data_IF_602130989502
#
_entry.id   IF_602130989502
#
_cell.length_a   1.000
_cell.length_b   1.000
_cell.length_c   1.000
_cell.angle_alpha   90.00
_cell.angle_beta   90.00
_cell.angle_gamma   90.00
#
_symmetry.space_group_name_H-M   'P 1'
#
loop_
_entity.id
_entity.type
_entity.pdbx_description
1 polymer ?
#
# COMPACT_ATOMS: atom_id res chain seq x y z
N UNK A 1 -1.37 3.77 15.56
CA UNK A 1 -1.20 5.59 15.89
C UNK A 1 -0.97 5.54 16.66
N UNK A 2 -0.51 4.90 18.17
CA UNK A 2 0.30 5.22 19.55
C UNK A 2 1.56 5.12 18.71
N UNK A 3 2.10 4.44 17.83
CA UNK A 3 3.58 4.38 17.52
C UNK A 3 3.85 5.57 16.54
N UNK A 4 2.70 6.40 15.86
CA UNK A 4 2.99 7.15 15.17
C UNK A 4 3.18 8.73 15.53
N UNK A 5 2.22 8.52 16.51
CA UNK A 5 2.22 9.78 17.67
C UNK A 5 3.52 10.07 18.10
N UNK A 6 4.32 8.83 18.68
CA UNK A 6 5.36 8.67 19.33
C UNK A 6 6.67 9.01 18.49
N UNK A 7 6.55 9.09 17.29
CA UNK A 7 7.63 8.63 16.14
C UNK A 7 7.59 10.29 15.51
N UNK A 8 6.74 10.76 15.18
CA UNK A 8 6.45 12.33 14.89
C UNK A 8 5.45 12.70 15.81
N UNK A 9 5.82 13.51 17.03
CA UNK A 9 5.51 13.96 17.90
C UNK A 9 4.63 15.41 17.59
N UNK A 10 5.31 16.32 17.12
CA UNK A 10 5.40 17.87 16.01
C UNK A 10 4.24 17.32 14.94
N UNK A 11 3.84 16.40 14.74
CA UNK A 11 2.98 16.61 13.49
C UNK A 11 1.45 16.28 13.63
N UNK A 12 0.36 17.14 13.09
CA UNK A 12 -0.55 17.14 13.10
C UNK A 12 -1.90 16.02 12.85
N UNK A 13 -1.71 14.67 13.84
CA UNK A 13 -2.12 13.39 13.07
C UNK A 13 -3.45 12.89 13.73
N UNK A 14 -3.99 12.84 12.58
CA UNK A 14 -5.60 12.64 12.50
C UNK A 14 -6.03 11.11 12.10
N UNK A 15 -6.87 10.47 12.69
CA UNK A 15 -7.72 9.21 12.43
C UNK A 15 -9.18 9.31 11.69
N UNK A 16 -9.12 9.32 10.23
CA UNK A 16 -10.26 9.13 9.92
C UNK A 16 -10.84 8.31 9.62
N UNK A 17 -11.91 8.14 9.86
CA UNK A 17 -12.61 6.59 9.81
C UNK A 17 -14.47 6.96 9.20
N UNK A 18 -15.01 6.02 9.14
CA UNK A 18 -16.27 6.05 9.14
C UNK A 18 -16.79 5.06 10.03
N UNK A 19 -16.24 4.34 10.82
CA UNK A 19 -16.54 3.70 11.86
C UNK A 19 -16.41 4.16 13.41
N UNK A 20 -17.71 4.64 13.70
CA UNK A 20 -17.63 5.17 14.75
C UNK A 20 -16.73 4.58 16.50
N UNK A 21 -16.65 3.12 16.46
CA UNK A 21 -16.26 2.43 17.24
C UNK A 21 -14.54 2.60 17.14
N UNK A 22 -13.77 2.82 15.61
CA UNK A 22 -12.48 3.18 15.78
C UNK A 22 -12.27 4.25 16.09
N UNK A 23 -13.26 5.38 15.85
CA UNK A 23 -12.77 6.62 16.34
C UNK A 23 -12.81 6.86 17.93
N UNK A 24 -13.80 6.39 18.75
CA UNK A 24 -13.80 5.84 20.12
C UNK A 24 -12.70 5.79 20.61
N UNK A 25 -12.23 4.49 20.09
CA UNK A 25 -10.80 3.73 20.36
C UNK A 25 -9.77 4.62 20.05
N UNK A 26 -9.71 5.17 19.13
CA UNK A 26 -8.84 6.46 18.76
C UNK A 26 -8.43 7.69 19.59
N UNK A 27 -9.45 7.79 20.28
CA UNK A 27 -10.14 9.23 20.93
C UNK A 27 -9.02 8.69 22.28
N UNK A 28 -9.81 7.80 22.69
CA UNK A 28 -9.19 6.88 24.08
C UNK A 28 -7.90 7.01 24.43
N UNK A 29 -6.72 7.03 22.90
CA UNK A 29 -5.43 7.36 22.94
C UNK A 29 -4.98 8.42 22.53
N UNK A 30 -5.97 9.85 22.78
CA UNK A 30 -5.51 11.49 22.76
C UNK A 30 -5.04 11.55 21.30
N UNK A 31 -5.43 10.12 20.22
CA UNK A 31 -5.67 10.52 18.45
C UNK A 31 -6.68 11.46 18.32
N UNK A 32 -6.35 13.05 17.29
CA UNK A 32 -7.06 13.72 16.82
C UNK A 32 -8.26 13.22 16.12
N UNK A 33 -9.18 13.15 16.08
CA UNK A 33 -10.07 12.31 15.14
C UNK A 33 -11.32 12.79 14.19
N UNK A 34 -11.62 12.19 13.18
CA UNK A 34 -12.11 12.37 12.16
C UNK A 34 -13.27 11.68 11.75
N UNK A 35 -14.92 11.52 12.36
CA UNK A 35 -15.74 10.85 11.30
C UNK A 35 -15.95 11.17 10.29
N UNK A 36 -15.25 10.40 9.53
CA UNK A 36 -16.43 10.10 7.76
C UNK A 36 -17.47 10.69 7.69
N UNK A 37 -18.24 10.93 6.84
CA UNK A 37 -19.28 10.87 6.01
C UNK A 37 -19.56 9.37 5.57
N UNK A 38 -20.49 8.72 5.52
CA UNK A 38 -20.64 7.62 5.28
C UNK A 38 -20.41 7.25 3.62
N UNK A 39 -19.32 6.83 2.97
CA UNK A 39 -19.05 6.94 2.13
C UNK A 39 -20.52 6.42 0.84
N UNK A 40 -20.77 5.01 1.36
CA UNK A 40 -21.90 4.36 0.64
C UNK A 40 -23.50 4.89 -0.13
N UNK A 41 -23.54 6.28 1.31
CA UNK A 41 -24.69 7.13 1.62
C UNK A 41 -24.32 8.52 0.60
N UNK A 42 -23.35 9.08 0.64
CA UNK A 42 -23.12 9.97 -0.01
C UNK A 42 -22.64 9.79 -1.45
N UNK A 43 -22.14 8.34 -1.82
CA UNK A 43 -21.68 8.33 -3.56
C UNK A 43 -22.42 7.26 -3.80
N UNK A 44 -23.64 6.96 -3.76
CA UNK A 44 -24.97 5.79 -4.11
C UNK A 44 -24.44 6.02 -5.67
N UNK A 45 -24.97 7.12 -6.22
CA UNK A 45 -24.94 6.95 -7.59
C UNK A 45 -23.36 6.44 -8.59
N UNK A 46 -22.26 6.70 -7.66
CA UNK A 46 -20.83 5.79 -7.94
C UNK A 46 -20.72 4.36 -7.99
N UNK A 47 -21.14 4.23 -6.20
CA UNK A 47 -21.45 2.66 -6.27
C UNK A 47 -22.39 1.81 -6.75
N UNK A 48 -23.62 2.55 -7.41
CA UNK A 48 -24.69 1.73 -8.32
C UNK A 48 -24.01 1.45 -9.47
N UNK A 49 -23.39 2.40 -9.93
CA UNK A 49 -22.76 2.05 -11.63
C UNK A 49 -21.32 1.34 -11.95
N UNK A 50 -20.84 1.54 -10.46
CA UNK A 50 -19.47 0.48 -10.69
C UNK A 50 -19.40 -0.85 -11.13
N UNK A 51 -18.72 -1.01 -12.12
CA UNK A 51 -18.91 -2.92 -12.48
C UNK A 51 -18.05 -3.64 -11.68
N UNK A 52 -17.28 -3.15 -11.00
CA UNK A 52 -16.77 -4.02 -10.04
C UNK A 52 -17.63 -4.88 -8.95
N UNK A 53 -16.98 -6.13 -8.68
CA UNK A 53 -18.24 -6.97 -7.49
C UNK A 53 -18.33 -6.52 -6.39
N UNK A 54 -18.89 -5.62 -5.74
CA UNK A 54 -19.82 -5.50 -3.88
C UNK A 54 -18.99 -6.59 -3.48
N UNK A 55 -19.58 -7.81 -3.81
CA UNK A 55 -19.16 -9.07 -2.51
C UNK A 55 -17.89 -9.03 -2.51
N UNK A 56 -16.86 -8.26 -3.78
CA UNK A 56 -15.24 -8.42 -3.50
C UNK A 56 -15.28 -7.79 -2.01
N UNK A 57 -14.47 -8.32 -0.82
CA UNK A 57 -14.25 -7.64 0.01
C UNK A 57 -14.94 -6.47 0.73
N UNK A 58 -16.10 -7.03 0.55
CA UNK A 58 -17.55 -5.98 0.77
C UNK A 58 -17.10 -4.53 0.46
N UNK A 59 -17.20 -4.78 -1.03
CA UNK A 59 -17.14 -3.29 -1.96
C UNK A 59 -15.67 -2.98 -1.98
N UNK A 60 -14.42 -3.66 -1.56
CA UNK A 60 -13.46 -2.82 -2.14
C UNK A 60 -12.69 -2.20 -2.65
N UNK A 61 -13.21 -1.99 -4.17
CA UNK A 61 -12.64 -1.02 -5.09
C UNK A 61 -13.66 -0.15 -4.83
N UNK A 62 -14.86 -0.23 -4.37
CA UNK A 62 -15.66 1.41 -4.08
C UNK A 62 -14.88 2.05 -3.25
N UNK A 63 -14.80 1.16 -1.77
CA UNK A 63 -14.17 1.83 -0.85
C UNK A 63 -12.77 2.42 -1.14
N UNK A 64 -11.93 1.79 -1.83
CA UNK A 64 -10.82 2.95 -1.89
C UNK A 64 -10.49 4.35 -3.01
N UNK A 65 -11.67 4.29 -3.79
CA UNK A 65 -12.09 5.08 -4.66
C UNK A 65 -12.77 6.40 -3.74
N UNK A 66 -14.00 5.48 -3.25
CA UNK A 66 -14.38 6.84 -2.17
C UNK A 66 -13.47 7.61 -0.91
N UNK A 67 -12.34 6.45 -0.75
CA UNK A 67 -11.60 7.80 0.37
C UNK A 67 -11.21 8.90 -0.68
N UNK A 68 -11.07 9.25 -1.63
CA UNK A 68 -10.41 10.44 -2.20
C UNK A 68 -11.15 11.28 -1.78
N UNK A 69 -12.84 10.96 -1.69
CA UNK A 69 -13.53 12.12 -1.55
C UNK A 69 -13.96 12.31 -0.18
N UNK A 70 -13.68 11.31 0.94
CA UNK A 70 -13.76 11.32 2.12
C UNK A 70 -12.65 12.16 2.57
N UNK A 71 -11.31 12.10 1.71
CA UNK A 71 -9.97 12.93 1.78
C UNK A 71 -10.61 14.38 1.77
N UNK A 72 -10.85 14.45 0.19
CA UNK A 72 -11.94 16.33 -0.03
C UNK A 72 -12.68 16.67 1.11
N UNK A 73 -13.49 15.63 1.61
CA UNK A 73 -14.41 16.49 3.06
C UNK A 73 -13.63 16.82 3.91
N UNK A 74 -12.65 15.73 4.34
CA UNK A 74 -12.10 16.01 5.65
C UNK A 74 -11.21 17.92 5.00
N UNK A 75 -10.47 17.41 4.38
CA UNK A 75 -9.20 19.00 3.94
C UNK A 75 -10.43 20.02 3.47
N UNK A 76 -11.30 19.87 3.20
CA UNK A 76 -12.30 21.29 2.99
C UNK A 76 -12.90 21.81 4.54
N UNK A 77 -13.42 20.74 5.46
CA UNK A 77 -13.81 21.49 6.59
C UNK A 77 -12.42 22.02 6.91
N UNK A 78 -11.19 21.48 7.36
CA UNK A 78 -10.45 21.79 8.18
C UNK A 78 -9.38 22.92 7.13
N UNK A 79 -9.91 23.24 6.20
CA UNK A 79 -9.36 24.21 5.46
C UNK A 79 -7.19 24.25 5.45
N UNK A 80 -7.13 22.62 5.15
CA UNK A 80 -5.59 22.12 5.48
C UNK A 80 -4.95 22.97 4.03
N UNK A 81 -3.28 23.19 4.18
CA UNK A 81 -2.88 23.80 3.05
C UNK A 81 -1.95 22.53 2.78
N UNK A 82 -1.70 21.41 3.36
CA UNK A 82 -1.03 20.28 2.98
C UNK A 82 -1.44 19.19 3.87
N UNK A 83 -1.16 18.17 3.30
CA UNK A 83 -1.96 16.71 4.07
C UNK A 83 -1.19 15.69 3.10
N UNK A 84 -0.37 14.64 4.06
CA UNK A 84 -0.26 13.48 3.79
C UNK A 84 -0.92 12.21 4.25
N UNK A 85 -1.92 11.88 3.59
CA UNK A 85 -2.66 10.55 3.37
C UNK A 85 -1.64 9.61 3.95
N UNK A 86 -1.69 8.25 4.43
CA UNK A 86 -1.24 7.51 4.81
C UNK A 86 -2.48 5.94 5.33
N UNK A 87 -2.80 4.75 4.54
CA UNK A 87 -3.04 3.76 5.06
C UNK A 87 -2.96 3.22 6.20
N UNK A 88 -3.70 2.32 7.10
CA UNK A 88 -4.10 2.66 8.43
C UNK A 88 -2.82 0.65 8.21
N UNK A 89 -2.69 0.10 6.90
CA UNK A 89 -1.65 -0.85 7.16
C UNK A 89 -0.13 -0.59 6.53
N UNK A 90 -0.21 0.75 6.59
CA UNK A 90 1.13 1.54 6.05
C UNK A 90 2.11 1.73 7.57
N UNK A 91 3.32 1.28 7.71
CA UNK A 91 4.25 1.19 8.62
C UNK A 91 5.23 2.22 7.96
N UNK A 92 5.35 3.61 8.90
CA UNK A 92 6.17 4.62 8.71
C UNK A 92 7.13 4.15 9.57
N UNK A 93 9.07 4.02 9.15
CA UNK A 93 10.20 4.25 9.94
C UNK A 93 10.42 5.48 10.28
N UNK A 94 11.45 5.73 11.15
CA UNK A 94 11.72 7.11 11.84
C UNK A 94 12.28 7.80 11.07
N UNK A 95 12.94 7.08 9.96
CA UNK A 95 14.24 7.95 9.09
C UNK A 95 12.85 8.43 7.92
N UNK A 96 11.64 8.50 7.93
CA UNK A 96 10.85 8.62 6.72
C UNK A 96 11.09 10.60 6.88
N UNK A 97 10.72 10.69 5.52
CA UNK A 97 11.22 12.10 4.95
C UNK A 97 10.42 12.83 5.28
N UNK A 98 9.88 13.02 6.24
CA UNK A 98 8.37 14.29 6.72
C UNK A 98 8.34 15.93 6.03
N UNK A 99 9.61 15.80 6.23
CA UNK A 99 9.61 17.64 6.05
C UNK A 99 9.86 17.61 4.53
N UNK A 100 10.49 16.67 4.00
CA UNK A 100 10.83 16.72 2.24
C UNK A 100 9.51 16.74 1.78
N UNK A 101 8.05 16.59 2.57
CA UNK A 101 6.78 17.02 1.93
C UNK A 101 6.24 18.64 1.78
N UNK A 102 7.14 18.90 3.00
CA UNK A 102 6.48 20.85 3.15
C UNK A 102 7.03 21.80 2.09
N UNK A 103 8.22 21.22 1.43
CA UNK A 103 9.16 22.15 0.60
C UNK A 103 8.64 21.58 -0.62
N UNK A 104 8.01 20.16 -0.97
CA UNK A 104 7.33 19.93 -2.56
C UNK A 104 6.44 21.50 -3.38
N UNK A 105 6.94 21.49 -4.29
CA UNK A 105 6.20 22.36 -5.15
C UNK A 105 5.69 21.68 -6.38
N UNK A 106 4.88 20.87 -5.76
CA UNK A 106 4.40 19.94 -6.55
C UNK A 106 2.62 20.32 -5.85
N UNK A 107 1.41 19.78 -6.96
CA UNK A 107 0.19 19.75 -6.48
C UNK A 107 -0.09 18.22 -5.58
N UNK A 108 0.22 16.96 -6.35
CA UNK A 108 0.29 15.88 -5.78
C UNK A 108 1.47 14.85 -5.94
N UNK A 109 1.81 13.76 -5.16
CA UNK A 109 2.38 13.01 -5.06
C UNK A 109 2.40 11.61 -4.25
N UNK A 110 2.81 10.59 -5.13
CA UNK A 110 2.63 9.65 -4.85
C UNK A 110 3.44 8.26 -5.05
N UNK A 111 3.67 6.95 -4.67
CA UNK A 111 3.98 6.18 -5.35
C UNK A 111 3.56 5.39 -6.81
N UNK A 112 4.89 4.73 -7.81
CA UNK A 112 3.95 4.05 -8.74
C UNK A 112 4.07 2.30 -8.45
N UNK A 113 3.23 1.88 -9.23
CA UNK A 113 3.05 0.28 -8.61
C UNK A 113 3.72 -0.17 -10.48
N UNK A 114 2.87 0.58 -11.34
CA UNK A 114 3.42 0.10 -12.59
C UNK A 114 3.12 1.84 -13.33
N UNK A 115 3.43 1.09 -14.71
CA UNK A 115 3.70 2.58 -15.49
C UNK A 115 2.04 3.01 -15.93
N UNK A 116 1.02 2.49 -15.44
CA UNK A 116 -0.31 2.90 -15.33
C UNK A 116 -1.38 2.94 -14.32
N UNK A 117 -0.44 2.24 -13.59
CA UNK A 117 -1.16 2.41 -12.06
C UNK A 117 -0.38 2.80 -10.76
N UNK A 118 -1.12 3.71 -10.04
CA UNK A 118 -0.64 5.02 -8.58
C UNK A 118 -1.06 3.95 -7.80
N UNK A 119 -0.56 3.97 -6.25
CA UNK A 119 -1.08 3.71 -5.13
C UNK A 119 -1.17 4.78 -4.25
N UNK A 120 -1.97 4.74 -3.48
CA UNK A 120 -2.52 5.65 -2.69
C UNK A 120 -2.02 5.18 -1.43
N UNK A 121 -1.17 4.56 -0.87
CA UNK A 121 -0.56 3.96 0.23
C UNK A 121 -0.17 5.00 0.63
N UNK A 122 0.42 6.04 0.41
CA UNK A 122 1.11 7.10 0.76
C UNK A 122 0.71 8.05 -0.27
N UNK A 123 -0.20 8.89 -0.06
CA UNK A 123 -0.55 10.19 -1.08
C UNK A 123 -0.82 11.57 0.18
N UNK A 124 0.65 12.65 -1.13
CA UNK A 124 0.57 14.30 -0.64
C UNK A 124 -0.79 14.96 -1.66
N UNK A 125 -0.88 15.39 -0.77
CA UNK A 125 -2.03 16.72 -1.61
C UNK A 125 -1.69 17.99 -0.70
N UNK A 126 -1.21 19.19 -1.81
CA UNK A 126 -0.86 20.68 -1.18
C UNK A 126 -1.51 21.29 -0.34
N UNK A 127 -3.19 21.16 -1.03
CA UNK A 127 -3.85 22.18 -0.01
C UNK A 127 -5.32 21.46 -0.62
N UNK A 128 -6.56 21.58 0.38
CA UNK A 128 -7.90 21.17 0.24
C UNK A 128 -8.21 21.42 -1.42
N UNK A 129 -7.80 22.87 -2.49
CA UNK A 129 -8.39 22.82 -3.55
C UNK A 129 -7.77 21.89 -4.34
N UNK A 130 -6.56 21.46 -4.19
CA UNK A 130 -5.93 20.38 -5.24
C UNK A 130 -7.05 19.19 -4.71
N UNK A 131 -7.47 19.16 -3.66
CA UNK A 131 -8.20 17.67 -3.44
C UNK A 131 -9.50 17.82 -3.69
N UNK A 132 -10.36 18.63 -4.01
CA UNK A 132 -11.31 19.28 -4.87
C UNK A 132 -11.21 18.74 -6.53
N UNK A 133 -9.71 19.28 -7.28
CA UNK A 133 -9.37 19.22 -8.88
C UNK A 133 -9.92 17.55 -8.26
N UNK A 134 -8.98 16.88 -7.30
CA UNK A 134 -8.87 15.00 -8.01
C UNK A 134 -10.17 14.62 -7.60
N UNK A 135 -11.36 15.32 -7.07
CA UNK A 135 -12.00 14.83 -6.82
C UNK A 135 -13.03 14.89 -7.86
N UNK A 136 -13.07 16.22 -8.80
CA UNK A 136 -13.34 16.27 -10.09
C UNK A 136 -12.99 15.72 -11.12
N UNK A 137 -11.53 15.17 -11.13
CA UNK A 137 -11.01 14.61 -12.32
C UNK A 137 -11.74 12.75 -11.79
N UNK A 138 -11.96 12.62 -10.90
CA UNK A 138 -12.67 11.43 -10.29
C UNK A 138 -13.75 10.97 -10.63
N UNK A 139 -14.49 12.35 -10.91
CA UNK A 139 -15.84 12.08 -11.02
C UNK A 139 -15.77 11.82 -12.88
N UNK A 140 -15.37 12.42 -13.80
CA UNK A 140 -14.96 12.65 -15.04
C UNK A 140 -14.20 10.97 -15.54
N UNK A 141 -13.26 10.98 -14.78
CA UNK A 141 -12.55 9.90 -14.93
C UNK A 141 -13.85 8.34 -14.85
N UNK A 142 -14.69 8.80 -13.77
CA UNK A 142 -15.68 7.50 -13.52
C UNK A 142 -17.03 7.39 -14.60
N UNK A 143 -16.90 8.38 -15.18
CA UNK A 143 -18.52 8.68 -16.06
C UNK A 143 -17.59 7.89 -17.59
N UNK A 144 -16.43 8.20 -17.40
CA UNK A 144 -15.28 7.58 -18.78
C UNK A 144 -15.02 5.66 -18.60
N UNK A 145 -14.86 5.43 -17.47
CA UNK A 145 -14.66 4.05 -16.91
C UNK A 145 -15.76 3.81 -15.96
N UNK A 146 -15.97 2.81 -16.05
CA UNK A 146 -17.02 2.19 -14.84
C UNK A 146 -16.28 1.11 -13.99
N UNK A 147 -15.36 0.87 -14.71
CA UNK A 147 -14.35 -0.28 -14.07
C UNK A 147 -12.83 0.76 -13.10
N UNK A 148 -13.45 2.08 -12.86
CA UNK A 148 -12.51 2.55 -11.93
C UNK A 148 -11.90 2.30 -11.08
N UNK A 149 -10.56 2.57 -10.86
CA UNK A 149 -10.47 1.75 -9.25
C UNK A 149 -9.23 3.25 -8.89
N UNK A 150 -8.94 3.74 -7.51
CA UNK A 150 -8.01 4.63 -6.90
C UNK A 150 -6.22 4.74 -7.64
N UNK A 151 -5.77 3.16 -7.83
CA UNK A 151 -4.77 2.95 -8.69
C UNK A 151 -5.00 3.26 -10.13
N UNK A 152 -5.87 2.92 -10.83
CA UNK A 152 -6.11 3.14 -12.09
C UNK A 152 -6.40 4.94 -12.25
N UNK A 153 -6.96 5.75 -11.16
CA UNK A 153 -6.83 7.50 -11.52
C UNK A 153 -5.69 7.80 -11.11
N UNK A 154 -5.48 7.13 -10.08
CA UNK A 154 -3.48 7.84 -9.57
C UNK A 154 -2.69 7.22 -11.34
N UNK A 155 -2.42 6.31 -11.34
CA UNK A 155 -2.07 6.27 -12.85
C UNK A 155 -2.65 7.21 -14.32
N UNK A 156 -3.94 7.61 -14.19
CA UNK A 156 -4.13 8.54 -15.28
C UNK A 156 -3.50 9.87 -15.28
N UNK A 157 -3.45 10.60 -14.08
CA UNK A 157 -3.13 11.54 -13.55
C UNK A 157 -1.74 11.59 -13.58
N UNK A 158 -0.98 10.48 -13.02
CA UNK A 158 0.36 10.99 -13.34
C UNK A 158 1.14 11.06 -14.93
N UNK A 159 -0.12 10.54 -16.00
CA UNK A 159 -0.25 10.78 -17.27
C UNK A 159 -0.37 12.21 -18.02
N UNK A 160 -1.98 12.41 -17.60
CA UNK A 160 -2.48 13.22 -17.85
C UNK A 160 -1.90 14.96 -17.57
N UNK A 161 -0.87 15.00 -16.71
CA UNK A 161 -0.62 16.41 -16.47
C UNK A 161 -1.84 17.31 -16.21
N UNK A 162 -2.84 16.74 -15.68
CA UNK A 162 -4.29 17.66 -15.13
C UNK A 162 -3.74 17.85 -13.67
N UNK A 163 -2.56 17.51 -13.18
CA UNK A 163 -2.37 17.79 -11.38
C UNK A 163 -0.55 17.97 -11.94
N UNK A 164 0.19 18.68 -11.82
CA UNK A 164 1.60 18.47 -11.27
C UNK A 164 1.83 17.89 -10.26
N UNK A 165 2.20 16.84 -10.79
CA UNK A 165 2.13 15.47 -10.43
C UNK A 165 4.16 14.80 -10.06
N UNK A 166 4.51 14.30 -9.14
CA UNK A 166 5.75 14.06 -8.63
C UNK A 166 5.31 12.83 -8.12
N UNK A 167 5.97 11.63 -8.87
CA UNK A 167 6.40 10.79 -8.16
C UNK A 167 6.68 9.82 -6.91
N UNK A 168 6.66 9.38 -6.21
CA UNK A 168 7.59 8.61 -4.80
C UNK A 168 8.28 7.38 -5.38
N UNK A 169 9.81 7.88 -5.10
CA UNK A 169 10.64 6.75 -5.83
C UNK A 169 10.66 5.79 -5.23
N UNK A 170 10.37 4.44 -5.75
CA UNK A 170 9.87 3.15 -5.61
C UNK A 170 10.88 2.29 -5.56
N UNK A 171 12.26 2.98 -6.48
CA UNK A 171 13.50 2.26 -6.53
C UNK A 171 14.73 2.64 -6.83
N UNK A 172 15.66 2.31 -6.42
CA UNK A 172 16.51 3.67 -6.90
C UNK A 172 16.89 3.38 -8.38
N UNK A 173 17.39 4.65 -8.56
CA UNK A 173 17.57 4.93 -9.77
C UNK A 173 18.39 3.66 -10.85
N UNK A 174 19.61 3.40 -9.76
CA UNK A 174 20.60 2.60 -10.69
C UNK A 174 20.12 0.76 -10.25
N UNK A 175 19.12 0.70 -9.69
CA UNK A 175 18.65 -0.64 -9.96
C UNK A 175 17.94 -0.96 -11.31
N UNK A 176 17.87 -1.09 -12.13
CA UNK A 176 17.70 -1.15 -13.35
C UNK A 176 16.81 -2.62 -13.43
N UNK A 177 18.27 -3.32 -13.22
CA UNK A 177 17.96 -4.57 -13.38
C UNK A 177 16.49 -5.81 -12.54
N UNK A 178 16.15 -4.66 -11.32
CA UNK A 178 14.87 -4.81 -10.82
C UNK A 178 13.52 -4.05 -11.49
N UNK A 179 13.60 -4.05 -12.54
CA UNK A 179 12.53 -3.56 -13.35
C UNK A 179 12.01 -4.73 -14.50
N UNK A 180 10.44 -4.88 -14.29
CA UNK A 180 9.80 -5.49 -15.14
C UNK A 180 9.34 -5.30 -16.34
N UNK A 181 9.49 -3.46 -16.48
CA UNK A 181 8.34 -2.57 -17.25
C UNK A 181 9.90 -1.33 -17.14
N UNK A 182 10.39 -1.49 -18.25
CA UNK A 182 10.98 -0.20 -18.61
C UNK A 182 10.50 1.41 -19.40
N UNK A 183 9.23 0.99 -19.35
CA UNK A 183 8.39 2.60 -19.17
C UNK A 183 7.60 3.02 -17.74
N UNK A 184 8.06 2.39 -16.91
CA UNK A 184 8.18 3.16 -15.58
C UNK A 184 9.02 3.76 -15.10
N UNK A 185 9.99 3.10 -15.57
CA UNK A 185 11.31 3.69 -14.72
C UNK A 185 11.42 5.47 -14.29
N UNK A 186 10.77 5.99 -15.42
CA UNK A 186 10.52 7.44 -14.84
C UNK A 186 9.67 8.07 -13.63
N UNK A 187 8.87 7.00 -13.49
CA UNK A 187 7.73 7.07 -12.63
C UNK A 187 8.31 5.87 -11.17
N UNK A 188 9.20 4.91 -11.04
CA UNK A 188 9.24 4.16 -10.19
C UNK A 188 10.97 4.72 -9.70
N UNK A 189 11.52 5.04 -10.63
CA UNK A 189 13.17 5.39 -9.93
C UNK A 189 13.24 7.08 -9.88
N UNK A 190 12.63 7.98 -10.19
CA UNK A 190 12.58 9.46 -10.08
C UNK A 190 12.59 9.92 -8.17
N UNK A 191 14.13 10.39 -8.32
CA UNK A 191 14.12 10.96 -7.27
C UNK A 191 14.29 11.98 -6.92
N UNK A 192 13.10 12.94 -7.51
CA UNK A 192 13.31 14.32 -7.68
C UNK A 192 12.98 14.71 -5.98
N UNK A 193 12.87 14.06 -5.22
CA UNK A 193 12.80 14.61 -3.89
C UNK A 193 13.52 14.63 -2.83
N UNK A 194 14.99 14.33 -4.24
CA UNK A 194 16.47 14.52 -3.34
C UNK A 194 16.39 13.34 -1.92
N UNK A 195 15.68 12.14 -2.10
CA UNK A 195 15.91 11.28 -0.57
C UNK A 195 17.35 10.48 -0.99
N UNK A 196 17.25 10.32 0.54
CA UNK A 196 18.38 9.02 0.42
C UNK A 196 17.73 7.51 0.54
N UNK A 197 16.66 7.33 -0.12
CA UNK A 197 15.71 5.94 0.35
C UNK A 197 14.64 5.65 -0.68
N UNK A 198 14.10 4.93 -0.29
CA UNK A 198 12.50 4.60 -1.10
C UNK A 198 11.28 4.31 -1.08
N UNK A 199 10.22 4.62 -1.06
CA UNK A 199 8.91 4.33 -0.66
C UNK A 199 8.10 2.96 -1.09
N UNK A 200 8.00 2.63 -0.11
CA UNK A 200 7.47 0.79 -0.58
C UNK A 200 6.22 1.51 -0.81
N UNK A 201 5.41 1.26 -1.91
CA UNK A 201 4.18 1.64 -2.47
C UNK A 201 3.23 0.36 -1.95
N UNK A 202 3.45 -1.10 -2.39
CA UNK A 202 3.32 -2.32 -2.46
C UNK A 202 3.96 -3.48 -2.21
N UNK A 203 5.14 -3.21 -3.34
CA UNK A 203 6.26 -4.36 -3.48
C UNK A 203 6.70 -5.21 -2.94
N UNK A 204 7.62 -4.31 -1.75
CA UNK A 204 8.68 -4.40 -0.85
C UNK A 204 7.36 -5.56 0.42
N UNK A 205 6.57 -4.69 0.73
CA UNK A 205 5.53 -4.98 1.41
C UNK A 205 4.55 -6.17 1.35
N UNK A 206 4.61 -6.55 0.39
CA UNK A 206 3.37 -7.67 -0.31
C UNK A 206 4.54 -8.98 -0.60
N UNK A 207 5.16 -8.56 -1.29
CA UNK A 207 6.46 -10.20 -1.62
C UNK A 207 7.64 -10.38 -0.51
N UNK A 208 7.96 -9.78 0.02
CA UNK A 208 9.15 -9.71 0.82
C UNK A 208 8.11 -9.84 2.45
N UNK A 209 7.81 -9.39 2.87
CA UNK A 209 7.31 -9.39 4.02
C UNK A 209 5.51 -11.11 4.32
N UNK A 210 5.22 -10.61 3.42
CA UNK A 210 4.03 -11.70 3.08
C UNK A 210 2.45 -10.68 2.16
N UNK A 211 1.78 -11.70 1.51
CA UNK A 211 0.54 -11.12 0.65
C UNK A 211 -0.14 -11.35 2.18
N UNK A 212 -1.41 -10.71 1.68
CA UNK A 212 -2.93 -10.70 2.22
C UNK A 212 -3.63 -11.67 2.73
N UNK A 213 -3.62 -12.58 3.64
CA UNK A 213 -4.62 -13.79 3.63
C UNK A 213 -5.72 -13.80 3.00
N UNK A 214 -6.06 -12.71 2.94
CA UNK A 214 -7.60 -13.17 1.68
C UNK A 214 -7.25 -13.27 0.36
N UNK A 215 -5.88 -12.53 0.17
CA UNK A 215 -5.73 -13.26 -1.51
C UNK A 215 -4.72 -14.53 -1.43
N UNK A 216 -4.15 -14.59 -0.68
CA UNK A 216 -3.60 -16.67 -0.64
C UNK A 216 -4.58 -17.45 -0.88
N UNK A 217 -5.84 -17.21 -1.71
CA UNK A 217 -6.22 -18.68 -2.10
C UNK A 217 -5.76 -19.15 -4.03
N UNK A 218 -5.23 -20.02 -3.37
CA UNK A 218 -4.18 -20.54 -4.42
C UNK A 218 -2.89 -19.71 -4.89
N UNK A 219 -2.34 -21.05 -4.66
CA UNK A 219 -0.47 -20.90 -5.42
C UNK A 219 -0.21 -20.14 -6.67
N UNK A 220 -1.16 -20.41 -7.35
CA UNK A 220 -1.09 -19.87 -9.08
C UNK A 220 -1.26 -19.01 -9.03
N UNK A 221 -2.09 -18.25 -7.66
CA UNK A 221 -2.43 -16.75 -7.83
C UNK A 221 -1.11 -15.92 -7.63
N UNK A 222 -0.06 -16.33 -6.86
CA UNK A 222 0.98 -15.81 -6.42
C UNK A 222 1.44 -15.37 -7.88
N UNK A 223 1.97 -16.23 -8.74
CA UNK A 223 2.88 -15.84 -9.89
C UNK A 223 2.43 -15.38 -10.69
N UNK A 224 0.47 -14.93 -10.48
CA UNK A 224 0.11 -14.07 -11.73
C UNK A 224 0.13 -12.65 -11.25
N UNK A 225 0.47 -12.16 -9.98
CA UNK A 225 0.69 -11.05 -9.56
C UNK A 225 1.60 -10.67 -9.67
N UNK A 226 2.96 -10.65 -9.58
CA UNK A 226 4.21 -10.61 -9.97
C UNK A 226 4.64 -10.05 -11.58
N UNK A 227 3.99 -10.83 -12.46
CA UNK A 227 3.95 -9.88 -13.72
C UNK A 227 3.09 -8.84 -14.14
N UNK A 228 2.56 -7.98 -13.12
CA UNK A 228 1.68 -6.97 -13.40
C UNK A 228 2.67 -5.56 -12.73
N UNK A 229 3.29 -5.74 -11.65
CA UNK A 229 4.09 -4.65 -11.10
C UNK A 229 5.40 -4.10 -12.07
N UNK A 230 5.72 -3.09 -11.66
CA UNK A 230 6.98 -2.74 -12.25
C UNK A 230 8.49 -3.21 -11.86
N UNK A 231 7.94 -3.47 -10.42
CA UNK A 231 9.43 -4.15 -9.89
C UNK A 231 9.40 -5.35 -9.97
N UNK A 232 10.33 -6.02 -10.18
CA UNK A 232 10.95 -7.27 -10.07
C UNK A 232 11.74 -7.96 -8.18
N UNK A 233 10.63 -8.07 -7.84
CA UNK A 233 11.48 -8.36 -6.04
C UNK A 233 11.91 -9.48 -6.11
N UNK A 234 12.31 -10.57 -6.95
CA UNK A 234 13.21 -11.00 -6.49
C UNK A 234 14.57 -11.13 -7.48
N UNK A 235 14.71 -9.57 -7.86
CA UNK A 235 16.23 -9.01 -7.95
C UNK A 235 16.54 -7.84 -6.90
N UNK A 236 15.58 -7.89 -5.56
CA UNK A 236 16.02 -7.31 -4.92
C UNK A 236 16.35 -8.15 -3.25
N UNK A 237 17.25 -7.35 -2.72
CA UNK A 237 17.52 -8.24 -1.34
C UNK A 237 17.72 -7.28 0.22
N UNK A 238 16.77 -7.58 0.76
CA UNK A 238 16.13 -7.01 2.15
C UNK A 238 17.08 -6.90 3.14
N UNK A 239 17.37 -6.09 3.70
CA UNK A 239 18.43 -5.85 4.68
C UNK A 239 18.27 -5.63 5.72
N UNK A 240 19.02 -5.52 6.95
CA UNK A 240 18.75 -4.12 8.03
C UNK A 240 20.58 -3.69 7.98
N UNK A 241 20.26 -2.58 8.08
CA UNK A 241 21.36 -1.78 8.37
C UNK A 241 21.86 -1.75 9.83
N UNK A 242 22.88 -1.11 10.13
CA UNK A 242 23.59 -1.00 11.39
C UNK A 242 22.52 -0.58 12.56
N UNK A 243 21.60 0.49 12.23
CA UNK A 243 20.76 1.10 12.92
C UNK A 243 19.45 0.34 12.95
N UNK A 244 19.85 -0.46 12.54
CA UNK A 244 18.39 -1.46 12.51
C UNK A 244 16.90 -1.29 11.50
N UNK A 245 17.73 -0.03 10.79
CA UNK A 245 17.01 0.45 9.41
C UNK A 245 16.81 -0.90 8.45
N UNK A 246 15.18 -1.13 8.25
CA UNK A 246 15.45 -1.83 6.87
C UNK A 246 15.87 -1.26 5.77
N UNK A 247 16.49 -1.84 4.95
CA UNK A 247 17.36 -1.41 3.73
C UNK A 247 16.91 -2.33 2.51
N UNK A 248 16.91 -2.18 1.27
CA UNK A 248 17.21 -2.60 -0.32
C UNK A 248 18.70 -2.86 0.12
N UNK A 249 19.53 -3.89 -0.39
CA UNK A 249 20.82 -4.37 -0.33
C UNK A 249 20.85 -4.25 -1.97
N UNK A 250 22.26 -3.72 -2.47
CA UNK A 250 22.72 -3.74 -3.86
C UNK A 250 24.01 -3.48 -3.65
N UNK A 251 24.98 -4.29 -4.30
CA UNK A 251 26.18 -4.39 -4.89
C UNK A 251 27.23 -3.42 -3.38
N UNK A 252 26.50 -3.57 -2.51
CA UNK A 252 27.36 -3.68 -0.56
C UNK A 252 26.86 -2.07 -0.49
N UNK A 253 25.55 -1.34 -1.13
CA UNK A 253 24.80 -0.33 -0.48
C UNK A 253 23.92 -0.71 0.25
N UNK A 254 23.41 0.01 1.01
CA UNK A 254 22.64 0.06 2.06
C UNK A 254 21.70 1.07 1.59
N UNK A 255 20.18 0.74 0.89
CA UNK A 255 19.14 1.93 0.78
C UNK A 255 18.25 1.96 1.19
N UNK A 256 17.62 2.86 2.27
CA UNK A 256 16.93 2.87 3.10
C UNK A 256 15.45 2.82 2.60
N UNK A 257 14.56 2.16 3.25
CA UNK A 257 13.22 1.58 3.17
C UNK A 257 12.30 2.61 4.28
N UNK A 258 11.72 3.86 4.01
CA UNK A 258 11.15 4.55 4.53
C UNK A 258 9.74 4.31 5.27
N UNK A 259 9.08 3.34 4.38
CA UNK A 259 7.60 2.73 4.84
C UNK A 259 7.47 1.13 4.60
N UNK A 260 6.71 0.68 5.25
CA UNK A 260 6.62 -0.82 4.66
C UNK A 260 4.88 -0.91 3.97
N UNK A 261 3.92 -1.52 3.59
CA UNK A 261 2.82 -1.26 2.74
C UNK A 261 2.47 -2.95 3.88
N UNK A 262 1.98 -3.29 4.47
CA UNK A 262 1.20 -4.15 5.70
C UNK A 262 0.74 -5.05 4.71
N UNK A 263 1.10 -5.92 3.77
CA UNK A 263 -0.32 -6.63 3.35
C UNK A 263 -0.17 -7.88 3.69
N UNK A 264 0.38 -8.43 4.48
CA UNK A 264 0.47 -9.76 5.27
C UNK A 264 -0.78 -8.87 6.42
N UNK A 265 -0.86 -8.08 6.48
CA UNK A 265 -1.72 -7.56 7.77
C UNK A 265 -1.13 -7.58 9.29
N UNK A 266 0.30 -8.64 9.45
CA UNK A 266 0.80 -8.72 10.86
C UNK A 266 1.13 -7.33 11.86
N UNK A 267 0.12 -7.87 12.76
CA UNK A 267 0.26 -6.33 13.74
C UNK A 267 1.29 -6.58 14.29
N UNK A 268 2.27 -7.67 14.14
CA UNK A 268 3.60 -7.87 14.81
C UNK A 268 4.29 -6.49 14.68
N UNK A 269 4.32 -5.76 13.04
CA UNK A 269 5.11 -4.52 12.58
C UNK A 269 5.14 -3.32 13.52
N UNK A 270 3.93 -3.26 14.23
CA UNK A 270 3.43 -2.31 15.19
C UNK A 270 4.08 -2.04 16.47
N UNK A 271 4.76 -3.47 16.87
CA UNK A 271 5.09 -3.98 18.35
C UNK A 271 6.79 -3.92 18.64
N UNK A 272 7.46 -2.81 18.88
CA UNK A 272 8.86 -2.69 18.34
C UNK A 272 9.51 -3.85 19.27
N UNK A 273 9.37 -4.85 20.33
CA UNK A 273 10.21 -6.15 20.14
C UNK A 273 9.88 -7.32 19.28
N UNK A 274 8.82 -6.91 18.84
CA UNK A 274 8.33 -8.15 17.80
C UNK A 274 8.53 -7.74 16.31
N UNK A 275 8.91 -6.76 15.91
CA UNK A 275 8.83 -6.11 14.64
C UNK A 275 10.65 -6.40 14.46
N UNK A 276 11.19 -6.30 15.33
CA UNK A 276 13.00 -6.43 15.40
C UNK A 276 12.82 -7.55 14.68
N UNK A 277 12.67 -8.49 15.68
CA UNK A 277 12.34 -10.21 15.52
C UNK A 277 11.92 -10.84 14.23
N UNK A 278 11.11 -10.00 13.59
CA UNK A 278 9.67 -10.19 12.50
C UNK A 278 10.37 -10.20 11.35
N UNK A 279 11.39 -8.58 11.12
CA UNK A 279 12.41 -8.08 10.11
C UNK A 279 13.75 -9.31 9.87
N UNK A 280 14.47 -9.62 10.96
CA UNK A 280 15.45 -10.39 11.35
C UNK A 280 15.13 -11.64 10.84
N UNK A 281 14.11 -12.39 10.77
CA UNK A 281 13.64 -13.69 10.74
C UNK A 281 13.16 -13.39 8.81
N UNK A 282 12.49 -12.79 8.60
CA UNK A 282 12.29 -12.43 6.97
C UNK A 282 13.53 -11.81 6.52
N UNK A 283 14.29 -11.19 6.77
CA UNK A 283 15.74 -10.80 6.10
C UNK A 283 16.31 -12.17 5.74
N UNK A 284 16.89 -13.06 7.37
CA UNK A 284 17.02 -14.36 7.07
C UNK A 284 16.68 -15.32 5.82
N UNK A 285 14.89 -15.00 5.93
CA UNK A 285 14.23 -16.23 4.62
C UNK A 285 14.48 -15.65 3.40
N UNK A 286 14.58 -14.35 2.98
CA UNK A 286 15.12 -13.92 1.62
C UNK A 286 16.37 -14.17 0.89
N UNK A 287 17.30 -15.15 1.23
CA UNK A 287 18.02 -15.57 1.04
C UNK A 287 17.25 -16.80 -0.09
N UNK A 288 17.85 -16.75 -1.56
CA UNK A 288 17.14 -17.73 -2.71
C UNK A 288 16.87 -19.11 -2.44
N UNK A 289 17.35 -19.58 -1.26
CA UNK A 289 17.02 -21.13 -1.60
C UNK A 289 15.87 -21.29 -0.08
N UNK A 290 15.77 -20.58 0.15
CA UNK A 290 14.42 -20.82 1.79
C UNK A 290 13.36 -20.74 0.97
N UNK A 291 13.01 -19.92 0.06
CA UNK A 291 11.13 -19.49 -0.32
C UNK A 291 11.30 -20.44 -1.37
N UNK A 292 12.12 -21.00 -2.12
CA UNK A 292 11.62 -22.25 -2.61
C UNK A 292 11.08 -23.47 -2.06
N UNK A 293 11.98 -24.14 -0.75
CA UNK A 293 11.69 -25.02 0.09
C UNK A 293 10.32 -24.76 0.94
N UNK A 294 10.12 -23.30 1.26
CA UNK A 294 8.63 -22.76 2.26
C UNK A 294 7.71 -23.19 1.30
N UNK A 295 7.88 -23.16 -0.21
CA UNK A 295 6.34 -23.04 -1.01
C UNK A 295 6.27 -24.61 -0.97
N UNK A 296 7.69 -25.27 -1.51
CA UNK A 296 6.91 -26.67 -1.58
C UNK A 296 6.48 -27.55 -0.29
N UNK A 297 7.00 -27.04 0.68
CA UNK A 297 6.20 -27.55 1.90
C UNK A 297 5.01 -27.38 2.40
N UNK A 298 4.99 -26.30 2.56
CA UNK A 298 3.49 -25.84 2.37
C UNK A 298 2.43 -25.92 1.30
N UNK A 299 2.76 -26.31 -0.08
CA UNK A 299 2.18 -27.23 -1.37
C UNK A 299 2.21 -28.56 -0.43
N UNK A 300 2.88 -29.31 -0.12
CA UNK A 300 2.77 -30.60 -0.07
C UNK A 300 1.98 -30.86 0.86
N UNK A 301 2.16 -30.36 1.66
CA UNK A 301 0.77 -30.12 3.44
C UNK A 301 -0.81 -29.68 2.81
N UNK A 302 -0.78 -28.55 1.89
CA UNK A 302 -2.05 -28.34 1.30
C UNK A 302 -2.58 -29.70 0.46
N UNK A 303 -1.87 -29.89 -0.41
CA UNK A 303 -2.18 -31.20 -1.45
C UNK A 303 -2.73 -32.59 -0.29
N UNK A 304 -1.40 -32.44 0.68
CA UNK A 304 -2.16 -33.39 1.53
C UNK A 304 -3.02 -33.26 2.80
N UNK A 305 -3.52 -32.20 2.63
CA UNK A 305 -4.87 -32.16 3.56
C UNK A 305 -5.72 -31.94 2.48
N UNK A 306 -5.74 -31.61 0.90
CA UNK A 306 -7.04 -31.60 0.30
C UNK A 306 -7.50 -33.05 0.07
N UNK A 307 -6.02 -33.76 -0.36
CA UNK A 307 -6.35 -35.03 -0.38
C UNK A 307 -6.83 -36.43 0.66
N UNK A 308 -6.54 -36.00 2.00
CA UNK A 308 -7.02 -36.55 3.30
C UNK A 308 -8.68 -36.05 3.58
N UNK A 309 -8.62 -35.09 2.89
CA UNK A 309 -10.15 -34.35 3.19
C UNK A 309 -11.70 -35.22 1.72
N UNK A 310 -11.00 -34.97 0.60
CA UNK A 310 -11.72 -35.80 -0.27
C UNK A 310 -11.56 -37.36 0.13
N UNK A 311 -10.56 -37.80 0.76
CA UNK A 311 -10.98 -39.60 0.92
C UNK A 311 -12.32 -40.01 2.26
N UNK A 312 -11.92 -38.72 3.07
CA UNK A 312 -12.62 -38.43 4.46
C UNK A 312 -13.90 -38.58 3.86
N UNK A 313 -14.45 -37.43 2.97
CA UNK A 313 -15.97 -37.13 2.55
C UNK A 313 -16.10 -38.59 1.34
N UNK A 314 -15.47 -39.11 1.04
CA UNK A 314 -15.87 -40.56 -0.26
C UNK A 314 -16.27 -41.51 1.21
N UNK A 315 -15.70 -42.01 2.11
CA UNK A 315 -15.81 -42.70 3.05
C UNK A 315 -17.47 -42.62 3.80
N UNK A 316 -17.62 -41.26 3.74
CA UNK A 316 -19.26 -40.68 4.97
C UNK A 316 -20.10 -41.27 3.69
N UNK A 317 -19.83 -40.70 1.86
CA UNK A 317 -20.53 -41.03 1.13
C UNK A 317 -21.03 -42.75 0.97
N UNK A 318 -20.26 -43.78 1.32
CA UNK A 318 -20.06 -45.03 1.05
C UNK A 318 -21.18 -45.55 2.73
N UNK A 319 -21.16 -44.61 3.34
CA UNK A 319 -22.35 -45.38 4.79
C UNK A 319 -23.52 -45.01 4.91
N UNK A 320 -24.41 -44.20 3.85
CA UNK A 320 -25.70 -44.41 3.44
C UNK A 320 -26.11 -45.18 2.85
#
# INVERSE_FOLDING_TARGET
LEYLKATFPDEDLYFISDCRKSIAKANQKGIKTWLAPNPEMQWQGVRAELNHPLEFRDGFWFKTLARIFVLNSFMQVHQNQEVLQIEADVFLFPSFPISKFIDLNVEISFPMESYDRGIASILYLKNHKISEKLTDIALIEFENNKNLTDMLLLGNIAHSRLLNFLPLPTLPNDMQNALNDANAFGLVCNNSINTSGVFDGISVGQYLLGIDPRNSRGLLKLYRSQSSHAINVDNLTLGLNIDENVVLKDSGRDILVFNLHNHAKDLRLYKEKSRKKLLQKRVKSSGQGEIQELVIKVFLVSVLKSIIRKVRNGLHQQKI
#
